data_IF_818961393658
#
_entry.id   IF_818961393658
#
_cell.length_a   1.000
_cell.length_b   1.000
_cell.length_c   1.000
_cell.angle_alpha   90.00
_cell.angle_beta   90.00
_cell.angle_gamma   90.00
#
_symmetry.space_group_name_H-M   'P 1'
#
loop_
_entity.id
_entity.type
_entity.pdbx_description
1 polymer ?
#
# COMPACT_ATOMS: atom_id res chain seq x y z
N UNK A 1 -13.42 -29.58 -11.35
CA UNK A 1 -14.26 -29.40 -10.35
C UNK A 1 -13.69 -28.65 -9.32
N UNK A 2 -13.92 -27.33 -9.44
CA UNK A 2 -13.21 -26.06 -8.51
C UNK A 2 -13.89 -26.65 -6.95
N UNK A 3 -12.98 -27.08 -5.87
CA UNK A 3 -12.88 -26.77 -5.34
C UNK A 3 -12.97 -25.59 -3.81
N UNK A 4 -14.08 -24.58 -3.96
CA UNK A 4 -14.10 -23.72 -2.97
C UNK A 4 -13.73 -24.09 -2.32
N UNK A 5 -12.83 -24.07 -1.06
CA UNK A 5 -12.49 -24.11 0.12
C UNK A 5 -13.24 -22.82 0.90
N UNK A 6 -13.72 -23.36 1.79
CA UNK A 6 -14.61 -22.75 2.76
C UNK A 6 -13.85 -21.92 3.56
N UNK A 7 -13.33 -20.82 3.29
CA UNK A 7 -12.65 -19.16 4.36
C UNK A 7 -13.21 -19.87 5.71
N UNK A 8 -12.69 -20.08 6.40
CA UNK A 8 -12.37 -19.61 7.92
C UNK A 8 -12.76 -18.24 8.34
N UNK A 9 -13.91 -17.92 8.45
CA UNK A 9 -14.22 -16.30 8.79
C UNK A 9 -13.73 -16.34 9.95
N UNK A 10 -12.72 -15.51 10.24
CA UNK A 10 -12.23 -15.20 11.30
C UNK A 10 -12.85 -13.93 11.69
N UNK A 11 -13.81 -14.45 12.51
CA UNK A 11 -14.28 -12.85 13.14
C UNK A 11 -14.02 -11.83 14.08
N UNK A 12 -12.94 -12.68 14.82
CA UNK A 12 -12.10 -12.33 15.71
C UNK A 12 -11.35 -11.21 15.53
N UNK A 13 -10.41 -10.94 14.77
CA UNK A 13 -10.04 -9.59 13.35
C UNK A 13 -10.58 -8.80 12.53
N UNK A 14 -12.15 -9.74 12.05
CA UNK A 14 -13.08 -8.71 11.11
C UNK A 14 -14.10 -7.67 12.08
N UNK A 15 -14.56 -8.18 12.86
CA UNK A 15 -15.44 -7.39 13.80
C UNK A 15 -14.83 -5.93 14.52
N UNK A 16 -13.39 -6.26 15.17
CA UNK A 16 -12.49 -4.74 15.31
C UNK A 16 -12.47 -4.25 14.17
N UNK A 17 -11.85 -4.75 13.45
CA UNK A 17 -10.95 -3.77 12.30
C UNK A 17 -12.52 -3.16 11.52
N UNK A 18 -13.34 -3.48 11.41
CA UNK A 18 -15.47 -2.93 10.77
C UNK A 18 -15.11 -1.92 11.65
N UNK A 19 -15.13 -2.21 13.30
CA UNK A 19 -15.70 -1.15 14.36
C UNK A 19 -15.14 -0.05 14.26
N UNK A 20 -13.39 -0.29 14.13
CA UNK A 20 -12.70 0.82 13.50
C UNK A 20 -12.77 1.86 13.04
N UNK A 21 -12.84 1.11 11.49
CA UNK A 21 -13.03 2.29 10.52
C UNK A 21 -14.36 3.05 10.60
N UNK A 22 -15.41 2.23 11.17
CA UNK A 22 -16.90 2.65 10.58
C UNK A 22 -16.35 4.00 11.51
N UNK A 23 -15.75 3.92 13.18
CA UNK A 23 -15.95 4.73 14.39
C UNK A 23 -15.64 5.76 13.66
N UNK A 24 -14.07 5.90 12.90
CA UNK A 24 -13.08 6.94 12.30
C UNK A 24 -14.17 6.99 10.98
N UNK A 25 -14.90 6.92 10.28
CA UNK A 25 -15.60 7.01 9.13
C UNK A 25 -16.40 8.04 9.97
N UNK A 26 -17.51 7.51 10.89
CA UNK A 26 -18.45 8.53 11.37
C UNK A 26 -18.07 9.57 12.07
N UNK A 27 -17.04 9.57 12.62
CA UNK A 27 -16.57 10.56 13.39
C UNK A 27 -15.89 12.01 12.40
N UNK A 28 -15.57 11.43 11.33
CA UNK A 28 -14.65 12.22 10.19
C UNK A 28 -16.21 12.84 9.17
N UNK A 29 -17.04 12.05 9.53
CA UNK A 29 -18.34 12.32 8.97
C UNK A 29 -19.24 13.76 9.59
N UNK A 30 -19.27 13.74 10.68
CA UNK A 30 -20.12 14.95 11.64
C UNK A 30 -19.30 15.89 12.19
N UNK A 31 -17.76 15.70 11.89
CA UNK A 31 -16.96 17.04 12.09
C UNK A 31 -15.87 17.10 10.99
N UNK A 32 -15.94 17.49 10.16
CA UNK A 32 -14.65 17.33 9.29
C UNK A 32 -13.32 18.92 9.45
N UNK A 33 -14.18 19.51 9.73
CA UNK A 33 -13.13 20.70 10.20
C UNK A 33 -12.13 20.44 11.06
N UNK A 34 -12.75 19.86 12.18
CA UNK A 34 -11.70 19.63 13.77
C UNK A 34 -11.04 18.25 12.79
N UNK A 35 -11.62 17.43 12.45
CA UNK A 35 -10.60 16.43 11.60
C UNK A 35 -9.40 16.55 10.87
N UNK A 36 -9.66 17.25 10.02
CA UNK A 36 -8.54 17.93 9.20
C UNK A 36 -7.78 19.24 10.01
N UNK A 37 -7.46 19.35 10.77
CA UNK A 37 -6.62 19.77 11.76
C UNK A 37 -6.04 19.10 12.78
N UNK A 38 -7.00 18.49 13.36
CA UNK A 38 -6.25 17.46 14.22
C UNK A 38 -5.54 16.37 13.56
N UNK A 39 -5.75 16.17 11.78
CA UNK A 39 -4.78 15.08 11.21
C UNK A 39 -3.26 15.80 10.75
N UNK A 40 -3.97 17.12 9.96
CA UNK A 40 -2.98 17.76 9.92
C UNK A 40 -1.16 18.09 10.93
N UNK A 41 -2.25 18.55 12.06
CA UNK A 41 -1.24 18.45 13.27
C UNK A 41 -0.56 17.50 13.72
N UNK A 42 -1.16 16.43 13.74
CA UNK A 42 -0.78 14.83 14.14
C UNK A 42 0.66 14.89 12.51
N UNK A 43 0.34 15.10 11.50
CA UNK A 43 0.92 14.29 10.60
C UNK A 43 2.08 15.84 10.63
N UNK A 44 2.32 16.79 10.78
CA UNK A 44 3.19 17.98 11.15
C UNK A 44 4.04 17.12 12.07
N UNK A 45 3.40 17.18 13.18
CA UNK A 45 3.97 16.35 14.64
C UNK A 45 5.55 15.73 14.13
N UNK A 46 4.72 14.48 13.53
CA UNK A 46 5.38 12.95 13.43
C UNK A 46 6.26 13.71 11.92
N UNK A 47 5.89 14.43 10.95
CA UNK A 47 6.92 14.85 10.42
C UNK A 47 8.35 15.72 10.66
N UNK A 48 7.89 16.74 11.95
CA UNK A 48 9.01 17.21 12.63
C UNK A 48 9.85 16.65 13.02
N UNK A 49 9.51 15.61 14.29
CA UNK A 49 9.99 14.58 15.33
C UNK A 49 10.53 13.39 14.46
N UNK A 50 9.92 12.66 13.63
CA UNK A 50 9.86 11.28 12.87
C UNK A 50 10.40 11.43 11.30
N UNK A 51 10.71 12.60 10.60
CA UNK A 51 10.79 13.33 9.53
C UNK A 51 12.40 12.12 9.09
N UNK A 52 13.18 12.55 10.38
CA UNK A 52 14.92 12.39 10.05
C UNK A 52 14.86 10.62 10.03
N UNK A 53 14.28 10.18 10.66
CA UNK A 53 13.81 8.42 10.92
C UNK A 53 13.43 7.82 9.71
N UNK A 54 12.34 8.75 9.15
CA UNK A 54 11.59 8.14 7.88
C UNK A 54 12.50 8.33 6.68
N UNK A 55 13.69 9.62 6.48
CA UNK A 55 14.50 9.54 5.54
C UNK A 55 15.41 8.67 5.79
N UNK A 56 15.81 7.94 7.23
CA UNK A 56 17.12 7.24 6.63
C UNK A 56 16.73 5.89 6.64
N UNK A 57 15.16 5.65 6.80
CA UNK A 57 14.67 4.13 6.83
C UNK A 57 13.86 4.11 5.00
N UNK A 58 13.88 5.05 4.59
CA UNK A 58 13.72 5.17 3.05
C UNK A 58 15.23 4.74 2.38
N UNK A 59 15.94 5.76 2.76
CA UNK A 59 17.07 5.69 1.96
C UNK A 59 17.90 3.97 2.62
N UNK A 60 18.13 3.90 3.79
CA UNK A 60 18.34 2.25 3.81
C UNK A 60 17.23 1.04 2.74
N UNK A 61 16.19 1.49 3.15
CA UNK A 61 15.63 0.29 2.34
C UNK A 61 16.12 0.56 0.70
N UNK A 62 15.84 1.76 -0.12
CA UNK A 62 16.38 2.03 -1.14
C UNK A 62 17.85 1.49 -1.52
N UNK A 63 18.90 1.71 -0.31
CA UNK A 63 19.80 1.06 -0.49
C UNK A 63 20.54 -0.42 -0.56
N UNK A 64 19.33 -1.34 0.40
CA UNK A 64 18.97 -2.47 0.48
C UNK A 64 18.64 -3.25 -1.25
N UNK A 65 17.84 -2.45 -1.19
CA UNK A 65 16.98 -3.08 -2.93
C UNK A 65 18.27 -2.98 -4.24
N UNK A 66 19.09 -1.58 -4.19
CA UNK A 66 20.22 -1.79 -5.15
C UNK A 66 21.28 -2.90 -4.50
N UNK A 67 21.31 -2.61 -3.45
CA UNK A 67 22.46 -4.29 -3.00
C UNK A 67 22.24 -5.39 -3.61
N UNK A 68 20.63 -5.40 -3.24
CA UNK A 68 20.08 -7.15 -3.52
C UNK A 68 20.01 -7.03 -5.04
N UNK A 69 20.12 -6.05 -5.75
CA UNK A 69 19.75 -6.14 -7.15
C UNK A 69 20.89 -6.52 -7.80
N UNK A 70 22.16 -5.84 -7.61
CA UNK A 70 23.38 -5.78 -8.31
C UNK A 70 24.26 -7.17 -7.52
N UNK A 71 23.87 -7.66 -6.07
CA UNK A 71 24.18 -8.71 -5.73
C UNK A 71 23.98 -10.32 -6.38
N UNK A 72 24.89 -11.19 -6.42
CA UNK A 72 24.14 -12.43 -7.20
C UNK A 72 23.12 -13.17 -5.96
N UNK A 73 22.70 -12.58 -5.04
CA UNK A 73 21.51 -12.77 -4.45
C UNK A 73 20.23 -12.37 -5.18
N UNK A 74 20.64 -11.68 -6.34
CA UNK A 74 19.59 -10.89 -7.75
C UNK A 74 19.37 -12.40 -8.92
N UNK A 75 20.13 -12.81 -8.58
CA UNK A 75 20.38 -14.09 -9.36
C UNK A 75 19.44 -15.43 -9.47
N UNK A 76 18.89 -15.68 -7.93
CA UNK A 76 18.36 -16.34 -7.47
C UNK A 76 17.31 -16.48 -7.88
N UNK A 77 16.52 -17.35 -8.60
CA UNK A 77 15.06 -17.50 -9.12
C UNK A 77 14.58 -17.69 -7.92
N UNK A 78 13.02 -17.23 -7.55
CA UNK A 78 12.53 -17.06 -6.14
C UNK A 78 11.32 -18.15 -6.85
N UNK A 79 11.41 -19.61 -7.22
CA UNK A 79 11.02 -20.63 -7.15
C UNK A 79 11.70 -22.21 -7.32
N UNK A 80 10.99 -23.02 -7.89
CA UNK A 80 12.14 -24.66 -7.77
C UNK A 80 12.62 -23.92 -8.86
N UNK A 81 13.99 -24.22 -9.58
CA UNK A 81 15.28 -24.67 -10.47
C UNK A 81 14.64 -24.49 -11.77
N UNK A 82 13.24 -25.40 -11.63
CA UNK A 82 12.98 -25.87 -13.63
C UNK A 82 11.77 -25.60 -14.10
N UNK A 83 11.27 -23.92 -12.75
CA UNK A 83 9.92 -23.19 -13.11
C UNK A 83 10.29 -22.20 -14.16
N UNK A 84 9.54 -22.48 -15.45
CA UNK A 84 9.54 -21.36 -16.80
C UNK A 84 8.90 -20.51 -15.63
N UNK A 85 8.74 -18.59 -16.30
CA UNK A 85 8.40 -17.59 -15.49
C UNK A 85 6.99 -17.90 -16.25
N UNK A 86 5.55 -17.99 -15.02
CA UNK A 86 4.20 -18.06 -15.66
C UNK A 86 3.51 -16.88 -16.14
N UNK A 87 4.46 -16.02 -16.10
CA UNK A 87 3.74 -14.55 -16.98
C UNK A 87 4.98 -14.24 -18.06
N UNK A 88 4.48 -13.35 -19.18
CA UNK A 88 5.30 -12.72 -19.64
C UNK A 88 6.45 -11.41 -19.11
N UNK A 89 7.51 -11.24 -19.28
CA UNK A 89 8.23 -9.84 -18.44
C UNK A 89 7.21 -8.96 -18.98
N UNK A 90 6.19 -8.51 -19.85
CA UNK A 90 5.43 -7.47 -20.06
C UNK A 90 4.46 -7.54 -19.11
N UNK A 91 3.63 -8.80 -19.56
CA UNK A 91 2.35 -8.42 -18.48
C UNK A 91 2.67 -8.60 -16.94
N UNK A 92 3.89 -9.02 -16.50
CA UNK A 92 4.83 -8.87 -15.23
C UNK A 92 4.69 -7.56 -14.79
N UNK A 93 5.39 -6.43 -15.62
CA UNK A 93 5.49 -5.11 -15.47
C UNK A 93 3.95 -4.39 -15.21
N UNK A 94 2.85 -4.75 -16.36
CA UNK A 94 1.66 -4.24 -16.44
C UNK A 94 0.97 -4.57 -14.80
N UNK A 95 1.14 -5.79 -13.61
CA UNK A 95 1.06 -6.10 -13.15
C UNK A 95 1.19 -4.83 -11.48
N UNK A 96 2.66 -4.99 -12.09
CA UNK A 96 3.89 -3.82 -11.03
C UNK A 96 2.93 -2.51 -10.88
N UNK A 97 2.85 -2.23 -12.59
CA UNK A 97 1.55 -0.56 -12.02
C UNK A 97 0.48 -0.24 -12.03
N UNK A 98 -0.46 -1.52 -11.73
CA UNK A 98 -1.67 -1.59 -11.40
C UNK A 98 -1.62 -1.86 -9.52
N UNK A 99 -0.97 -2.33 -9.19
CA UNK A 99 -0.81 -2.69 -7.95
C UNK A 99 0.09 -1.52 -7.17
N UNK A 100 1.09 -0.11 -7.81
CA UNK A 100 1.49 0.69 -7.30
C UNK A 100 1.04 2.14 -7.32
N UNK A 101 0.39 2.34 -8.64
CA UNK A 101 -0.27 3.86 -8.52
C UNK A 101 -1.15 4.20 -9.03
N UNK A 102 -2.24 2.98 -9.45
CA UNK A 102 -3.81 3.07 -10.21
C UNK A 102 -4.13 5.05 -9.94
N UNK A 103 -5.01 4.54 -8.64
CA UNK A 103 -5.52 5.58 -8.18
C UNK A 103 -5.26 6.85 -8.52
N UNK A 104 -4.04 7.35 -7.56
CA UNK A 104 -3.70 8.28 -7.62
C UNK A 104 -2.97 9.03 -8.91
N UNK A 105 -2.81 8.83 -9.97
CA UNK A 105 -2.81 8.98 -11.15
C UNK A 105 -3.79 9.69 -11.75
N UNK A 106 -5.29 8.93 -11.48
CA UNK A 106 -6.06 9.67 -12.29
C UNK A 106 -6.78 10.64 -11.34
N UNK A 107 -6.63 10.77 -10.34
CA UNK A 107 -6.79 11.90 -9.39
C UNK A 107 -5.83 13.13 -9.87
N UNK A 108 -4.55 13.10 -9.70
CA UNK A 108 -3.08 14.03 -10.14
C UNK A 108 -4.12 14.37 -11.97
N UNK A 109 -4.23 13.76 -12.57
CA UNK A 109 -4.50 14.25 -14.22
C UNK A 109 -5.77 15.05 -14.37
N UNK A 110 -6.69 14.77 -13.31
CA UNK A 110 -8.18 15.90 -13.75
C UNK A 110 -7.99 16.67 -12.79
N UNK A 111 -8.06 18.26 -13.37
CA UNK A 111 -8.30 19.44 -12.41
C UNK A 111 -9.01 19.97 -12.17
N UNK A 112 -10.66 19.16 -12.99
CA UNK A 112 -12.06 19.78 -12.97
C UNK A 112 -13.30 18.91 -12.67
N UNK A 113 -13.57 18.87 -11.73
CA UNK A 113 -15.30 18.09 -10.94
C UNK A 113 -15.88 16.88 -11.02
N UNK A 114 -16.06 15.62 -10.36
CA UNK A 114 -16.61 14.86 -10.95
C UNK A 114 -15.35 13.40 -10.80
N UNK A 115 -15.22 12.94 -9.58
CA UNK A 115 -14.69 11.76 -9.37
C UNK A 115 -15.58 11.16 -7.90
N UNK A 116 -16.65 11.04 -8.42
CA UNK A 116 -17.81 9.93 -7.26
C UNK A 116 -17.03 8.71 -7.78
N UNK A 117 -16.85 8.27 -6.27
CA UNK A 117 -16.60 6.83 -6.38
C UNK A 117 -17.22 6.06 -6.54
#
# INVERSE_FOLDING_TARGET
MIKFQKSKFNNSVFIPSLVVIFLITAFAAIFPNFSNEFFKGMQNYIAAKFGWFYILTVAVILLSIIILGFSKLGEIKLGADHVKPEHKNISWFSMFLAAGRGLDLCFLAWPSRSCTI
#
